data_IF_059801514235
#
_entry.id   IF_059801514235
#
_cell.length_a   1.000
_cell.length_b   1.000
_cell.length_c   1.000
_cell.angle_alpha   90.00
_cell.angle_beta   90.00
_cell.angle_gamma   90.00
#
_symmetry.space_group_name_H-M   'P 1'
#
loop_
_entity.id
_entity.type
_entity.pdbx_description
1 polymer ?
#
# COMPACT_ATOMS: atom_id res chain seq x y z
N UNK A 1 16.34 -1.40 -10.51
CA UNK A 1 14.94 -0.63 -10.86
C UNK A 1 13.89 -1.31 -10.83
N UNK A 2 12.98 -0.77 -9.57
CA UNK A 2 11.42 -1.20 -9.31
C UNK A 2 10.52 -1.07 -10.60
N UNK A 3 10.05 -2.41 -10.78
CA UNK A 3 8.56 -2.37 -11.77
C UNK A 3 7.56 -2.18 -11.01
N UNK A 4 7.00 -0.97 -11.48
CA UNK A 4 5.77 -1.11 -11.16
C UNK A 4 4.57 -1.52 -12.64
N UNK A 5 3.92 -2.47 -12.39
CA UNK A 5 3.27 -3.16 -13.19
C UNK A 5 1.87 -2.44 -13.03
N UNK A 6 1.38 -2.16 -11.84
CA UNK A 6 0.01 -1.60 -11.35
C UNK A 6 0.03 -0.56 -10.10
N UNK A 7 -1.31 0.09 -10.25
CA UNK A 7 -1.19 1.39 -9.09
C UNK A 7 -2.69 1.12 -8.34
N UNK A 8 -2.45 0.77 -6.94
CA UNK A 8 -3.63 0.86 -5.97
C UNK A 8 -4.05 2.11 -5.29
N UNK A 9 -5.52 2.37 -5.35
CA UNK A 9 -5.53 3.47 -4.18
C UNK A 9 -6.39 2.77 -3.22
N UNK A 10 -6.00 3.08 -1.71
CA UNK A 10 -6.63 1.82 -0.51
C UNK A 10 -7.67 3.05 -0.17
N UNK A 11 -8.72 2.15 -0.80
CA UNK A 11 -10.32 2.38 -0.27
C UNK A 11 -10.32 3.11 1.52
N UNK A 12 -9.95 4.20 2.07
CA UNK A 12 -10.00 4.45 3.01
C UNK A 12 -8.74 5.42 3.81
N UNK A 13 -9.18 5.83 5.08
CA UNK A 13 -8.43 6.78 5.88
C UNK A 13 -7.09 5.62 6.24
N UNK A 14 -6.02 6.21 6.01
CA UNK A 14 -4.41 5.39 7.12
C UNK A 14 -4.30 6.03 7.80
N UNK A 15 -3.68 5.35 9.13
CA UNK A 15 -2.92 5.76 9.57
C UNK A 15 -1.37 5.64 9.32
N UNK A 16 -0.45 6.55 9.08
CA UNK A 16 0.49 6.31 8.11
C UNK A 16 1.49 6.76 8.92
N UNK A 17 1.60 6.57 10.33
CA UNK A 17 2.16 6.68 11.80
C UNK A 17 2.74 5.06 12.02
N UNK A 18 1.84 3.93 11.92
CA UNK A 18 1.91 2.88 11.82
C UNK A 18 3.04 1.90 11.09
N UNK A 19 4.28 2.77 10.87
CA UNK A 19 5.38 1.69 9.83
C UNK A 19 4.71 1.43 8.37
N UNK A 20 5.55 0.79 7.35
CA UNK A 20 5.03 0.20 6.54
C UNK A 20 4.32 -1.63 6.57
N UNK A 21 4.59 -2.03 7.49
CA UNK A 21 3.81 -3.37 8.17
C UNK A 21 2.51 -3.07 8.22
N UNK A 22 2.53 -2.20 9.23
CA UNK A 22 0.80 -1.87 9.51
C UNK A 22 -0.33 -1.92 7.86
N UNK A 23 0.40 -1.22 6.84
CA UNK A 23 -0.13 -0.61 5.53
C UNK A 23 -0.10 -1.59 5.35
N UNK A 24 0.79 -2.83 5.15
CA UNK A 24 1.21 -4.06 4.75
C UNK A 24 0.19 -4.77 5.05
N UNK A 25 -0.11 -4.84 5.68
CA UNK A 25 -1.44 -5.63 6.27
C UNK A 25 -2.93 -5.07 5.95
N UNK A 26 -2.65 -3.86 5.86
CA UNK A 26 -4.10 -3.73 5.11
C UNK A 26 -4.42 -4.10 3.64
N UNK A 27 -3.32 -4.02 3.20
CA UNK A 27 -3.14 -4.75 1.66
C UNK A 27 -3.63 -5.76 1.81
N UNK A 28 -2.57 -6.85 2.60
CA UNK A 28 -3.08 -8.10 2.85
C UNK A 28 -4.72 -8.68 2.90
N UNK A 29 -5.36 -7.74 3.95
CA UNK A 29 -6.24 -7.96 4.30
C UNK A 29 -7.48 -7.50 3.61
N UNK A 30 -7.53 -6.12 2.85
CA UNK A 30 -8.37 -5.84 1.99
C UNK A 30 -8.59 -6.13 0.29
N UNK A 31 -7.44 -7.10 -0.02
CA UNK A 31 -7.51 -6.95 -1.12
C UNK A 31 -7.39 -9.15 -1.07
N UNK A 32 -7.94 -9.70 -1.89
CA UNK A 32 -8.52 -11.13 -1.51
C UNK A 32 -7.32 -11.96 -1.93
N UNK A 33 -6.57 -11.15 -3.06
CA UNK A 33 -5.27 -11.61 -3.36
C UNK A 33 -3.80 -11.69 -2.61
N UNK A 34 -4.38 -10.89 -1.54
CA UNK A 34 -3.35 -10.10 -1.10
C UNK A 34 -2.04 -9.14 -1.60
N UNK A 35 -1.18 -8.63 -0.90
CA UNK A 35 -0.52 -8.03 -1.97
C UNK A 35 0.43 -8.82 -3.08
N UNK A 36 0.33 -8.07 -4.25
CA UNK A 36 1.20 -8.38 -5.69
C UNK A 36 2.24 -8.15 -6.26
N UNK A 37 3.30 -8.82 -6.55
CA UNK A 37 4.53 -8.07 -7.29
C UNK A 37 4.30 -7.01 -8.28
N UNK A 38 5.03 -6.28 -8.08
CA UNK A 38 5.59 -5.14 -8.70
C UNK A 38 4.15 -4.00 -8.91
N UNK A 39 3.42 -4.49 -7.56
CA UNK A 39 2.33 -3.62 -7.43
C UNK A 39 2.73 -2.09 -6.61
N UNK A 40 2.14 -1.17 -6.65
CA UNK A 40 2.08 -0.19 -5.65
C UNK A 40 0.59 0.29 -4.88
N UNK A 41 1.19 0.35 -4.25
CA UNK A 41 -0.38 0.66 -2.72
C UNK A 41 -0.48 2.14 -2.66
N UNK A 42 -1.12 3.18 -2.62
CA UNK A 42 -1.51 4.03 -1.91
C UNK A 42 -2.24 4.22 -0.93
N UNK A 43 -1.46 4.75 0.21
CA UNK A 43 -2.26 5.54 1.40
C UNK A 43 -2.33 7.05 1.86
N UNK A 44 -3.47 7.36 1.89
CA UNK A 44 -3.58 8.91 2.33
C UNK A 44 -4.14 8.88 3.86
N UNK A 45 -3.35 9.79 4.87
CA UNK A 45 -4.36 9.93 5.95
C UNK A 45 -5.46 10.86 6.01
N UNK A 46 -6.56 10.68 6.69
CA UNK A 46 -7.20 11.29 7.00
C UNK A 46 -8.01 12.28 6.45
N UNK A 47 -6.69 13.38 6.35
CA UNK A 47 -6.97 14.84 6.21
C UNK A 47 -6.44 14.84 4.29
N UNK A 48 -6.12 13.74 4.09
CA UNK A 48 -5.72 13.62 2.46
C UNK A 48 -4.49 14.46 2.00
N UNK A 49 -3.67 14.95 3.07
CA UNK A 49 -2.87 16.02 2.75
C UNK A 49 -1.34 15.28 2.73
N UNK A 50 -1.02 14.10 3.15
CA UNK A 50 -0.16 13.10 3.17
C UNK A 50 -0.62 11.53 2.45
N UNK A 51 0.42 11.43 1.73
CA UNK A 51 0.47 10.31 0.78
C UNK A 51 1.71 9.19 1.37
N UNK A 52 1.64 8.13 1.32
CA UNK A 52 2.56 7.12 1.40
C UNK A 52 2.17 6.07 0.61
N UNK A 53 3.50 5.55 -0.51
CA UNK A 53 3.27 4.30 -1.22
C UNK A 53 4.07 3.54 -0.55
N UNK A 54 3.17 1.64 -0.89
CA UNK A 54 3.92 0.72 -0.55
C UNK A 54 4.17 0.18 -1.68
N UNK A 55 5.42 0.02 -2.67
CA UNK A 55 5.84 -0.73 -3.57
C UNK A 55 6.02 -2.17 -3.17
N UNK A 56 5.57 -3.29 -3.60
CA UNK A 56 5.46 -4.70 -3.40
C UNK A 56 6.75 -5.39 -4.80
N UNK A 57 8.07 -5.69 -4.79
CA UNK A 57 8.42 -5.82 -5.73
C UNK A 57 8.40 -7.92 -5.71
N UNK A 58 7.47 -8.02 -4.85
CA UNK A 58 7.38 -9.86 -4.56
C UNK A 58 8.93 -10.31 -3.84
N UNK A 59 10.19 -9.71 -3.43
CA UNK A 59 10.92 -9.75 -2.55
C UNK A 59 10.80 -9.77 -1.53
N UNK A 60 10.59 -10.64 -0.15
CA UNK A 60 10.13 -10.72 0.86
C UNK A 60 11.89 -10.55 1.35
#
# INVERSE_FOLDING_TARGET
MIRIDVIWLALGAADLRGGIDTLLAQVVRGFALGAQAHHAYVFANRRADRLKVLVYDGAG
#
